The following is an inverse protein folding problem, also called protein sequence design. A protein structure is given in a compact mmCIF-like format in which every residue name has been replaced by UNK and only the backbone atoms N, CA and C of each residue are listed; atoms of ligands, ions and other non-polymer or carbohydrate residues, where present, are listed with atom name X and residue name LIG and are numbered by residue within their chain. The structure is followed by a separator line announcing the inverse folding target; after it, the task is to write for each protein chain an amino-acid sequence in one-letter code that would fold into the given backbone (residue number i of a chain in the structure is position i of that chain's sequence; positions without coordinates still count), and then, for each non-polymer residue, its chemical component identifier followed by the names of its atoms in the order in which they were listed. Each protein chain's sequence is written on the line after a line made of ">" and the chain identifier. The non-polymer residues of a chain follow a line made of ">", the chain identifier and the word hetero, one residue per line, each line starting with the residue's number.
data_IF_186339995260
#
_entry.id   IF_186339995260
#
_cell.length_a   1.000
_cell.length_b   1.000
_cell.length_c   1.000
_cell.angle_alpha   90.00
_cell.angle_beta   90.00
_cell.angle_gamma   90.00
#
_symmetry.space_group_name_H-M   'P 1'
#
loop_
_entity.id
_entity.type
_entity.pdbx_description
1 polymer ?
#
# COMPACT_ATOMS: atom_id res chain seq x y z
N UNK A 1 -34.41 12.62 41.64
CA UNK A 1 -34.41 12.25 40.49
C UNK A 1 -33.23 11.86 40.07
N UNK A 2 -32.60 10.83 40.17
CA UNK A 2 -31.02 10.04 39.40
C UNK A 2 -30.84 10.30 38.22
N UNK A 3 -29.92 10.34 37.43
CA UNK A 3 -30.02 10.08 36.18
C UNK A 3 -28.66 8.80 36.24
N UNK A 4 -29.10 8.16 35.15
CA UNK A 4 -28.12 6.62 34.87
C UNK A 4 -26.47 6.77 34.44
N UNK A 5 -25.29 6.48 34.97
CA UNK A 5 -24.19 6.11 34.83
C UNK A 5 -24.42 4.92 33.91
N UNK A 6 -23.94 5.59 31.99
CA UNK A 6 -23.68 4.36 30.88
C UNK A 6 -22.97 4.03 30.84
N UNK A 7 -21.47 3.21 31.66
CA UNK A 7 -20.00 2.94 31.73
C UNK A 7 -19.98 2.28 30.38
N UNK A 8 -19.22 2.82 29.32
CA UNK A 8 -18.66 2.09 27.86
C UNK A 8 -17.08 1.61 28.52
N UNK A 9 -17.30 -0.02 28.17
CA UNK A 9 -15.77 0.03 28.34
C UNK A 9 -15.24 0.32 26.91
N UNK A 10 -14.05 0.68 26.56
CA UNK A 10 -13.82 0.49 25.11
C UNK A 10 -12.48 -0.37 25.29
N UNK A 11 -12.17 -1.10 24.88
CA UNK A 11 -10.79 -2.16 25.01
C UNK A 11 -10.37 -2.10 23.86
N UNK A 12 -9.66 -0.71 23.99
CA UNK A 12 -8.61 -0.48 22.26
C UNK A 12 -7.79 -1.09 22.56
N UNK A 13 -7.43 -2.26 21.79
CA UNK A 13 -6.35 -3.22 21.51
C UNK A 13 -5.39 -2.19 20.32
N UNK A 14 -4.55 -1.65 21.37
CA UNK A 14 -3.18 -1.37 20.46
C UNK A 14 -2.36 -1.98 19.80
N UNK A 15 -2.60 -2.22 18.44
CA UNK A 15 -1.98 -3.12 17.87
C UNK A 15 -0.61 -2.76 18.09
N UNK A 16 0.55 -3.31 18.74
CA UNK A 16 1.34 -3.16 18.62
C UNK A 16 1.97 -3.12 17.09
N UNK A 17 2.23 -1.82 16.53
CA UNK A 17 3.25 -1.55 15.58
C UNK A 17 4.17 -1.96 15.67
N UNK A 18 4.58 -3.73 14.80
CA UNK A 18 5.61 -3.73 15.02
C UNK A 18 7.10 -3.62 14.03
N UNK A 19 7.71 -2.06 14.37
CA UNK A 19 9.05 -1.87 13.60
C UNK A 19 8.41 -1.69 12.29
N UNK A 20 8.22 -0.28 11.86
CA UNK A 20 7.79 0.38 10.55
C UNK A 20 9.49 0.51 9.97
N UNK A 21 9.99 -0.26 9.83
CA UNK A 21 10.94 -0.06 8.40
C UNK A 21 10.31 0.28 7.44
N UNK A 22 10.92 1.55 6.89
CA UNK A 22 10.02 2.79 5.90
C UNK A 22 10.20 1.57 4.50
N UNK A 23 9.16 0.27 4.20
CA UNK A 23 9.07 -0.43 3.04
C UNK A 23 8.48 1.23 1.68
N UNK A 24 9.40 1.02 0.61
CA UNK A 24 8.91 1.35 0.02
C UNK A 24 8.91 1.04 -1.65
N UNK A 25 7.79 1.64 -2.28
CA UNK A 25 7.53 0.80 -3.40
C UNK A 25 7.85 1.67 -4.74
N UNK A 26 8.12 1.33 -5.62
CA UNK A 26 8.78 1.71 -7.15
C UNK A 26 7.85 0.98 -8.04
N UNK A 27 6.97 1.77 -8.90
CA UNK A 27 6.61 1.22 -10.05
C UNK A 27 7.38 1.61 -11.35
N UNK A 28 6.60 0.38 -12.31
CA UNK A 28 7.77 0.21 -13.20
C UNK A 28 6.79 -0.11 -14.40
N UNK A 29 7.12 -0.10 -15.56
CA UNK A 29 6.21 -0.17 -16.79
C UNK A 29 6.41 -1.54 -17.07
N UNK A 30 5.43 -1.87 -18.01
CA UNK A 30 5.43 -3.60 -18.97
C UNK A 30 6.67 -3.12 -19.21
N UNK A 31 7.78 -3.29 -19.56
CA UNK A 31 9.24 -3.25 -19.78
C UNK A 31 10.00 -3.46 -18.35
N UNK A 32 9.84 -3.07 -17.83
CA UNK A 32 10.45 -3.07 -15.91
C UNK A 32 10.98 -1.83 -15.74
N UNK A 33 11.04 -0.84 -16.91
CA UNK A 33 12.07 0.33 -16.22
C UNK A 33 10.84 1.04 -15.44
N UNK A 34 11.46 1.53 -13.93
CA UNK A 34 11.06 2.68 -12.99
C UNK A 34 10.19 3.53 -13.90
N UNK A 35 8.95 4.01 -13.74
CA UNK A 35 8.57 5.33 -14.13
C UNK A 35 8.80 6.29 -12.77
N UNK A 36 9.34 7.21 -13.67
CA UNK A 36 9.60 8.46 -12.70
C UNK A 36 11.35 8.10 -11.68
N UNK A 37 11.10 9.05 -11.06
CA UNK A 37 12.18 8.57 -10.06
C UNK A 37 11.49 8.81 -8.56
N UNK A 38 10.45 8.61 -7.79
CA UNK A 38 9.44 9.01 -6.49
C UNK A 38 9.84 7.30 -6.14
N UNK A 39 10.28 7.19 -4.97
CA UNK A 39 9.93 5.48 -4.61
C UNK A 39 8.61 5.82 -3.67
N UNK A 40 7.50 5.41 -3.41
CA UNK A 40 6.40 5.67 -2.55
C UNK A 40 6.30 4.58 -1.17
N UNK A 41 6.60 5.20 -0.21
CA UNK A 41 6.45 4.69 1.21
C UNK A 41 4.86 4.40 1.15
N UNK A 42 5.04 2.87 1.43
CA UNK A 42 3.47 2.08 1.45
C UNK A 42 2.79 1.94 2.98
N UNK A 43 3.37 2.69 3.47
CA UNK A 43 2.54 3.01 4.96
C UNK A 43 2.00 4.33 4.73
N UNK A 44 2.33 5.38 4.13
CA UNK A 44 1.72 6.66 3.61
C UNK A 44 0.35 6.84 2.83
N UNK A 45 -0.49 6.60 3.47
CA UNK A 45 -2.01 6.43 2.84
C UNK A 45 -2.53 7.85 2.10
N UNK A 46 -1.06 8.77 1.71
CA UNK A 46 -1.22 9.03 0.51
C UNK A 46 -2.13 9.41 -0.98
N UNK A 47 -3.08 9.70 -1.76
CA UNK A 47 -3.03 9.45 -2.87
C UNK A 47 -2.16 10.46 -3.58
N UNK A 48 -2.15 9.66 -4.76
CA UNK A 48 -0.67 9.74 -5.91
C UNK A 48 -0.85 9.78 -7.13
N UNK A 49 -0.38 9.72 -8.48
CA UNK A 49 -0.57 9.84 -9.78
C UNK A 49 1.14 8.67 -10.33
N UNK A 50 0.76 7.77 -10.85
CA UNK A 50 1.90 7.36 -11.87
C UNK A 50 0.83 6.62 -12.67
N UNK A 51 1.52 7.49 -14.05
CA UNK A 51 0.84 6.71 -15.34
C UNK A 51 1.74 5.61 -15.84
N UNK A 52 0.55 4.47 -16.70
CA UNK A 52 1.60 3.14 -17.50
C UNK A 52 2.02 2.54 -16.14
N UNK A 53 1.70 2.37 -15.12
CA UNK A 53 2.18 1.26 -14.44
C UNK A 53 1.78 0.32 -14.57
N UNK A 54 2.39 -0.94 -14.78
CA UNK A 54 2.09 -2.53 -14.70
C UNK A 54 2.83 -3.16 -13.65
N UNK A 55 4.05 -2.97 -13.33
CA UNK A 55 4.72 -3.58 -11.84
C UNK A 55 5.04 -3.06 -10.83
N UNK A 56 5.59 -3.45 -10.11
CA UNK A 56 5.48 -2.62 -8.87
C UNK A 56 7.15 -3.84 -8.02
N UNK A 57 7.99 -2.76 -7.95
CA UNK A 57 9.12 -3.51 -6.76
C UNK A 57 9.46 -2.95 -5.27
N UNK A 58 9.69 -3.73 -4.65
CA UNK A 58 9.85 -2.97 -3.61
C UNK A 58 10.89 -2.93 -2.57
N UNK A 59 11.44 -2.00 -1.58
CA UNK A 59 12.93 -1.87 -1.28
C UNK A 59 12.63 -1.13 0.06
N UNK A 60 13.48 -2.00 0.97
CA UNK A 60 13.60 -1.11 2.36
C UNK A 60 15.22 -0.65 2.97
N UNK A 61 15.35 0.47 3.36
CA UNK A 61 16.74 0.79 3.80
C UNK A 61 17.00 -0.40 4.98
N UNK A 62 18.28 -1.26 4.85
CA UNK A 62 18.46 -2.48 6.35
C UNK A 62 18.70 -3.69 5.47
N UNK A 63 19.04 -4.30 6.35
CA UNK A 63 19.35 -6.01 6.06
C UNK A 63 18.26 -7.04 5.87
N UNK A 64 17.21 -6.74 5.42
CA UNK A 64 16.31 -7.23 5.72
C UNK A 64 15.54 -7.62 4.30
N UNK A 65 15.61 -9.26 3.97
CA UNK A 65 15.69 -9.76 2.31
C UNK A 65 13.70 -9.42 1.90
N UNK A 66 13.10 -9.61 3.16
CA UNK A 66 11.66 -9.65 2.73
C UNK A 66 11.03 -8.62 3.78
N UNK A 67 9.75 -8.17 3.29
CA UNK A 67 8.61 -7.50 4.01
C UNK A 67 7.55 -7.89 3.98
N UNK A 68 7.42 -8.82 5.25
CA UNK A 68 5.93 -9.30 5.81
C UNK A 68 4.57 -8.92 5.07
N UNK A 69 4.24 -7.38 4.65
CA UNK A 69 3.51 -6.96 4.93
C UNK A 69 2.30 -7.22 5.96
N UNK A 70 0.98 -7.13 5.26
CA UNK A 70 0.47 -6.58 4.30
C UNK A 70 0.79 -5.33 3.91
N UNK A 71 0.08 -5.45 2.87
CA UNK A 71 0.24 -3.79 2.13
C UNK A 71 -0.59 -4.27 1.09
N UNK A 72 -2.08 -3.10 1.14
CA UNK A 72 -2.76 -3.19 -0.07
C UNK A 72 -2.76 -2.23 -0.85
N UNK A 73 -2.60 -1.98 -2.00
CA UNK A 73 -2.34 -1.28 -3.16
C UNK A 73 -3.96 -0.91 -3.84
N UNK A 74 -4.70 0.37 -3.35
CA UNK A 74 -5.96 0.93 -4.21
C UNK A 74 -5.67 1.59 -5.47
N UNK A 75 -6.16 1.29 -6.44
CA UNK A 75 -6.32 1.57 -7.70
C UNK A 75 -7.53 2.98 -7.89
N UNK A 76 -7.36 3.44 -8.63
CA UNK A 76 -8.28 4.55 -9.03
C UNK A 76 -8.55 4.99 -10.85
N UNK A 77 -9.69 4.95 -11.06
CA UNK A 77 -9.37 4.68 -13.01
C UNK A 77 -9.34 6.06 -13.26
N UNK A 78 -10.60 7.06 -12.57
CA UNK A 78 -10.44 8.02 -13.08
C UNK A 78 -9.36 9.61 -13.07
N UNK A 79 -8.25 9.04 -11.79
CA UNK A 79 -7.29 9.62 -11.46
C UNK A 79 -8.12 10.78 -10.30
N UNK A 80 -7.12 10.94 -9.45
CA UNK A 80 -7.05 12.20 -8.38
C UNK A 80 -8.06 11.73 -7.01
N UNK A 81 -7.95 10.72 -6.74
CA UNK A 81 -8.45 9.83 -5.31
C UNK A 81 -8.54 11.01 -4.27
N UNK A 82 -10.45 11.07 -4.01
CA UNK A 82 -10.82 10.11 -2.78
C UNK A 82 -12.21 9.58 -3.26
N UNK A 83 -12.21 8.61 -2.53
CA UNK A 83 -13.58 7.42 -2.90
C UNK A 83 -13.55 6.05 -2.48
N UNK A 84 -14.38 5.03 -2.45
CA UNK A 84 -13.78 3.65 -2.72
C UNK A 84 -13.35 3.79 -3.89
N UNK A 85 -11.69 2.35 -3.95
CA UNK A 85 -11.17 2.46 -4.92
C UNK A 85 -11.65 1.40 -6.23
N UNK A 86 -11.46 1.63 -6.78
CA UNK A 86 -11.89 0.37 -8.44
C UNK A 86 -11.45 -1.02 -8.00
N UNK A 87 -10.27 -1.13 -7.76
CA UNK A 87 -9.49 -1.96 -7.82
C UNK A 87 -8.36 -2.04 -6.56
N UNK A 88 -8.35 -3.10 -5.71
CA UNK A 88 -7.07 -3.48 -5.05
C UNK A 88 -6.41 -5.14 -5.29
N UNK A 89 -5.09 -4.87 -4.92
CA UNK A 89 -3.99 -5.73 -4.78
C UNK A 89 -3.60 -5.85 -3.21
N UNK A 90 -3.58 -6.49 -2.71
CA UNK A 90 -2.34 -7.12 -1.57
C UNK A 90 -1.46 -7.89 -1.96
N UNK A 91 -0.31 -7.52 -1.21
CA UNK A 91 1.28 -7.84 -1.33
C UNK A 91 1.20 -8.26 -0.12
N UNK A 92 2.23 -9.32 0.34
CA UNK A 92 2.79 -10.03 1.34
C UNK A 92 4.13 -10.52 1.49
N UNK A 93 4.75 -10.98 2.06
CA UNK A 93 6.18 -11.40 1.89
C UNK A 93 6.66 -11.14 0.55
N UNK A 94 6.99 -9.80 0.74
CA UNK A 94 7.60 -9.03 -0.83
C UNK A 94 8.99 -9.20 -0.52
N UNK A 95 9.44 -9.63 -1.72
CA UNK A 95 11.29 -9.33 -1.95
C UNK A 95 11.77 -7.84 -1.86
N UNK A 96 12.37 -7.45 -0.83
CA UNK A 96 13.60 -6.37 -1.21
C UNK A 96 14.10 -6.24 -2.27
N UNK A 97 14.71 -7.36 -2.94
CA UNK A 97 15.57 -6.92 -3.81
C UNK A 97 14.82 -6.72 -5.00
N UNK A 98 15.96 -5.26 -5.44
CA UNK A 98 15.14 -4.59 -6.58
C UNK A 98 14.99 -5.08 -7.88
N UNK A 99 15.68 -6.11 -8.27
CA UNK A 99 15.16 -7.45 -9.53
C UNK A 99 14.21 -8.16 -9.46
N UNK A 100 13.35 -8.38 -8.19
CA UNK A 100 12.15 -8.57 -7.71
C UNK A 100 10.98 -7.70 -7.85
N UNK A 101 10.16 -7.89 -9.35
CA UNK A 101 9.04 -7.16 -9.74
C UNK A 101 7.84 -8.02 -9.32
N UNK A 102 6.85 -7.02 -8.92
CA UNK A 102 5.27 -7.92 -8.92
C UNK A 102 4.44 -7.20 -9.92
N UNK A 103 3.54 -7.97 -10.79
CA UNK A 103 2.74 -7.24 -11.99
C UNK A 103 1.08 -7.14 -11.73
N UNK A 104 0.84 -5.94 -11.27
CA UNK A 104 -0.42 -5.51 -11.02
C UNK A 104 -1.27 -6.13 -12.06
N UNK A 105 -2.72 -6.31 -11.41
CA UNK A 105 -3.68 -6.88 -11.52
C UNK A 105 -4.25 -5.87 -12.35
N UNK A 106 -5.28 -6.90 -13.52
CA UNK A 106 -5.58 -5.93 -14.87
C UNK A 106 -6.12 -4.59 -14.20
N UNK A 107 -6.71 -4.58 -13.17
CA UNK A 107 -7.68 -3.19 -12.93
C UNK A 107 -6.64 -1.96 -12.23
N UNK A 108 -5.68 -2.88 -12.09
CA UNK A 108 -4.56 -1.91 -11.20
C UNK A 108 -3.83 -1.31 -12.37
N UNK A 109 -3.59 -2.21 -13.06
CA UNK A 109 -2.32 -1.46 -14.61
C UNK A 109 -3.19 -0.56 -15.20
N UNK A 110 -2.14 0.42 -15.14
CA UNK A 110 -2.46 1.77 -15.89
C UNK A 110 -3.40 2.66 -15.47
N UNK A 111 -4.11 2.27 -14.31
CA UNK A 111 -4.88 3.16 -13.60
C UNK A 111 -4.61 4.58 -13.02
N UNK A 112 -5.57 6.10 -13.07
CA UNK A 112 -4.77 6.98 -13.27
C UNK A 112 -4.34 7.59 -11.92
N UNK A 113 -5.02 7.08 -10.79
CA UNK A 113 -4.23 7.31 -9.27
C UNK A 113 -4.36 5.87 -8.46
N UNK A 114 -3.53 5.99 -7.36
CA UNK A 114 -2.95 4.95 -6.67
C UNK A 114 -3.07 5.51 -5.32
N UNK A 115 -2.86 4.63 -4.24
CA UNK A 115 -3.00 4.62 -2.97
C UNK A 115 -2.55 3.83 -2.00
N UNK A 116 -1.79 3.72 -1.33
CA UNK A 116 -1.17 2.30 0.13
C UNK A 116 -2.31 3.04 0.94
N UNK A 117 -2.16 1.46 1.70
CA UNK A 117 -2.70 0.95 2.75
C UNK A 117 -1.79 0.29 3.66
N UNK A 118 -1.51 0.32 4.67
CA UNK A 118 -0.73 -0.53 5.36
C UNK A 118 -1.17 -1.98 5.89
N UNK A 119 -2.32 -2.50 5.64
CA UNK A 119 -2.62 -3.40 6.35
C UNK A 119 -3.60 -4.06 4.65
N UNK A 120 -4.26 -5.39 4.88
CA UNK A 120 -5.26 -5.75 4.12
C UNK A 120 -6.28 -5.03 3.32
N UNK A 121 -6.36 -5.70 2.12
CA UNK A 121 -7.01 -4.97 1.39
C UNK A 121 -9.11 -5.19 1.72
N UNK A 122 -8.80 -6.06 2.43
CA UNK A 122 -10.03 -6.51 3.28
C UNK A 122 -9.83 -6.81 4.72
N UNK A 123 -11.11 -6.11 5.71
CA UNK A 123 -10.72 -5.93 7.00
C UNK A 123 -10.99 -7.19 7.60
#
# INVERSE_FOLDING_TARGET
>A
MQFPTTTLALLGALSTGAFAANVFSSFLDANGAQIGTTNFDVSNGGCFSVGRASQVSFSQSGPAENANGPYCLIAYDAGGCPGNGDYDQEFRDVSLDSSRTYQLAQGLNGAGSYRWIPFSCDP
#
